data_IF_054766639640
#
_entry.id   IF_054766639640
#
_cell.length_a   1.000
_cell.length_b   1.000
_cell.length_c   1.000
_cell.angle_alpha   90.00
_cell.angle_beta   90.00
_cell.angle_gamma   90.00
#
_symmetry.space_group_name_H-M   'P 1'
#
loop_
_entity.id
_entity.type
_entity.pdbx_description
1 polymer ?
#
# COMPACT_ATOMS: atom_id res chain seq x y z
N UNK A 1 -9.10 4.99 -4.50
CA UNK A 1 -7.86 4.80 -5.02
C UNK A 1 -7.36 3.49 -5.71
N UNK A 2 -6.66 2.79 -5.79
CA UNK A 2 -6.65 1.09 -6.21
C UNK A 2 -5.89 0.81 -5.48
N UNK A 3 -6.57 0.11 -4.38
CA UNK A 3 -5.86 -0.95 -3.15
C UNK A 3 -5.52 -2.32 -3.33
N UNK A 4 -4.13 -2.74 -3.55
CA UNK A 4 -3.79 -4.46 -4.03
C UNK A 4 -3.07 -4.66 -3.08
N UNK A 5 -2.52 -6.10 -3.08
CA UNK A 5 -1.65 -6.34 -2.03
C UNK A 5 -0.50 -7.26 -2.81
N UNK A 6 0.64 -6.82 -1.92
CA UNK A 6 1.69 -7.97 -2.32
C UNK A 6 2.54 -8.37 -0.97
N UNK A 7 3.29 -9.36 -0.84
CA UNK A 7 3.64 -9.85 -0.08
C UNK A 7 5.82 -10.43 -0.36
N UNK A 8 6.21 -10.74 0.65
CA UNK A 8 7.55 -11.28 0.67
C UNK A 8 8.15 -11.90 1.97
N UNK A 9 9.07 -12.79 1.87
CA UNK A 9 9.76 -13.44 2.81
C UNK A 9 9.70 -12.92 4.02
N UNK A 10 9.35 -13.26 5.36
CA UNK A 10 9.80 -13.02 6.75
C UNK A 10 11.37 -12.13 6.63
N UNK A 11 11.94 -10.96 7.41
CA UNK A 11 13.29 -10.22 7.39
C UNK A 11 13.24 -9.91 6.18
N UNK A 12 12.55 -9.35 4.94
CA UNK A 12 12.75 -8.77 3.65
C UNK A 12 12.86 -7.22 3.87
N UNK A 13 13.97 -6.39 3.76
CA UNK A 13 14.10 -5.01 3.92
C UNK A 13 13.14 -4.62 2.91
N UNK A 14 12.51 -3.21 2.82
CA UNK A 14 11.25 -2.40 2.43
C UNK A 14 12.34 -1.48 1.71
N UNK A 15 11.60 -0.12 1.17
CA UNK A 15 12.95 0.50 0.18
C UNK A 15 13.04 1.56 1.21
N UNK A 16 12.10 2.17 2.63
CA UNK A 16 12.64 2.50 3.87
C UNK A 16 13.92 2.06 4.70
N UNK A 17 14.13 1.26 4.60
CA UNK A 17 15.28 0.17 5.08
C UNK A 17 15.22 -0.81 6.23
N UNK A 18 13.63 -0.40 6.55
CA UNK A 18 12.74 -1.52 7.49
C UNK A 18 12.70 -2.62 6.79
N UNK A 19 12.90 -3.74 8.09
CA UNK A 19 11.57 -4.87 7.66
C UNK A 19 10.49 -4.81 7.33
N UNK A 20 10.12 -5.98 6.79
CA UNK A 20 8.43 -6.09 6.64
C UNK A 20 7.65 -6.73 7.24
N UNK A 21 6.52 -5.90 7.46
CA UNK A 21 5.41 -6.24 8.58
C UNK A 21 4.22 -6.03 7.91
N UNK A 22 3.17 -6.46 8.91
CA UNK A 22 1.94 -6.15 8.51
C UNK A 22 1.35 -4.64 9.13
N UNK A 23 0.58 -4.14 8.79
CA UNK A 23 0.25 -2.52 8.43
C UNK A 23 1.31 -1.17 8.31
N UNK A 24 2.14 -2.42 7.53
CA UNK A 24 2.95 -1.19 6.08
C UNK A 24 2.40 -1.69 4.38
N UNK A 25 2.83 -0.03 3.82
CA UNK A 25 2.06 -0.46 2.37
C UNK A 25 3.40 -0.01 1.23
N UNK A 26 3.27 -0.43 0.03
CA UNK A 26 4.27 0.44 -0.91
C UNK A 26 3.39 1.71 -1.61
N UNK A 27 3.86 2.85 -1.67
CA UNK A 27 3.12 3.94 -1.89
C UNK A 27 4.21 4.45 -2.87
N UNK A 28 3.82 6.30 -3.19
CA UNK A 28 4.69 6.55 -3.87
C UNK A 28 5.66 7.47 -2.64
N UNK A 29 6.89 7.34 -3.74
CA UNK A 29 8.07 7.33 -3.05
C UNK A 29 8.26 8.75 -2.19
N UNK A 30 7.79 9.94 -2.34
CA UNK A 30 7.29 11.06 -1.62
C UNK A 30 6.36 10.75 -0.36
N UNK A 31 5.61 9.98 -0.62
CA UNK A 31 4.60 9.95 0.54
C UNK A 31 5.81 8.73 1.77
N UNK A 32 6.84 8.50 1.73
CA UNK A 32 7.60 8.08 2.98
C UNK A 32 7.09 8.03 3.78
N UNK A 33 6.78 7.63 5.05
CA UNK A 33 6.88 7.84 6.33
C UNK A 33 5.45 8.29 6.67
N UNK A 34 4.89 8.59 5.46
CA UNK A 34 3.57 8.96 5.83
C UNK A 34 2.39 8.11 6.17
N UNK A 35 1.68 8.87 7.20
CA UNK A 35 0.11 7.82 7.64
C UNK A 35 -0.94 7.75 6.85
N UNK A 36 -0.97 6.57 6.72
CA UNK A 36 -2.46 5.96 5.59
C UNK A 36 -3.32 5.26 6.11
N UNK A 37 -4.64 5.94 6.08
CA UNK A 37 -6.17 5.44 6.53
C UNK A 37 -6.68 5.15 5.67
N UNK A 38 -7.09 3.63 5.91
CA UNK A 38 -7.83 3.23 4.84
C UNK A 38 -9.35 2.94 5.12
N UNK A 39 -10.24 3.04 4.53
CA UNK A 39 -11.64 2.74 4.36
C UNK A 39 -12.32 1.81 3.07
N UNK A 40 -13.01 0.86 3.28
CA UNK A 40 -13.65 -0.14 2.71
C UNK A 40 -15.11 0.66 1.55
N UNK A 41 -15.35 0.18 0.47
CA UNK A 41 -16.18 1.21 -0.35
C UNK A 41 -17.45 2.06 0.23
N UNK A 42 -18.03 0.96 1.92
CA UNK A 42 -18.93 1.26 2.29
C UNK A 42 -18.44 2.35 3.55
N UNK A 43 -17.58 3.18 3.48
CA UNK A 43 -16.36 3.64 4.39
C UNK A 43 -16.46 3.02 5.81
N UNK A 44 -16.75 2.29 6.01
CA UNK A 44 -16.03 1.03 7.56
C UNK A 44 -14.59 1.15 7.84
N UNK A 45 -14.22 1.71 8.69
CA UNK A 45 -12.66 1.49 8.79
C UNK A 45 -11.88 0.57 8.68
N UNK A 46 -11.05 0.38 7.88
CA UNK A 46 -9.95 -1.09 7.71
C UNK A 46 -8.74 -0.93 9.18
N UNK A 47 -8.11 0.26 8.44
CA UNK A 47 -6.97 0.26 9.47
C UNK A 47 -5.78 1.24 9.09
N UNK A 48 -4.93 1.52 10.29
CA UNK A 48 -3.71 2.27 9.83
C UNK A 48 -2.77 2.09 9.18
N UNK A 49 -2.01 2.14 8.38
CA UNK A 49 -0.84 1.60 7.85
C UNK A 49 0.26 2.46 7.63
N UNK A 50 1.22 2.48 7.52
CA UNK A 50 2.11 3.38 7.43
C UNK A 50 3.19 3.34 6.09
N UNK A 51 3.64 4.22 5.23
CA UNK A 51 4.74 3.97 3.58
C UNK A 51 6.04 3.63 3.91
N UNK A 52 6.33 2.23 4.07
CA UNK A 52 7.47 2.09 4.12
C UNK A 52 8.12 1.28 2.99
N UNK A 53 7.71 1.15 1.89
CA UNK A 53 7.63 0.35 0.57
C UNK A 53 7.25 1.42 -0.60
N UNK A 54 8.40 1.06 -1.48
CA UNK A 54 7.86 1.43 -3.16
C UNK A 54 7.94 0.05 -3.77
N UNK A 55 7.39 0.66 -4.88
CA UNK A 55 7.11 0.11 -6.36
C UNK A 55 6.63 0.62 -7.76
N UNK A 56 6.83 0.01 -8.56
CA UNK A 56 6.37 0.12 -9.60
C UNK A 56 4.64 0.33 -10.09
N UNK A 57 4.30 -0.65 -9.59
CA UNK A 57 3.44 -0.67 -10.09
C UNK A 57 2.29 -1.47 -11.58
N UNK A 58 1.29 -0.77 -11.99
CA UNK A 58 1.07 -1.08 -13.37
C UNK A 58 1.04 0.27 -14.35
N UNK A 59 1.50 0.18 -15.63
CA UNK A 59 1.97 1.05 -16.35
C UNK A 59 0.40 0.78 -17.24
N UNK A 60 -0.69 1.45 -17.16
CA UNK A 60 -1.63 1.79 -17.85
C UNK A 60 -1.82 2.36 -19.18
N UNK A 61 -0.90 3.23 -19.49
CA UNK A 61 -0.99 4.03 -21.02
C UNK A 61 0.37 4.03 -21.98
N UNK A 62 1.84 2.53 -21.24
CA UNK A 62 2.91 2.43 -21.88
C UNK A 62 3.84 3.27 -21.58
N UNK A 63 3.42 4.77 -21.13
CA UNK A 63 4.40 5.20 -20.90
C UNK A 63 5.86 5.70 -20.24
N UNK A 64 6.06 3.90 -19.55
CA UNK A 64 7.27 3.97 -18.52
C UNK A 64 7.00 3.89 -17.11
N UNK A 65 5.32 4.43 -16.97
CA UNK A 65 5.20 5.18 -15.57
C UNK A 65 4.17 4.42 -14.96
N UNK A 66 4.68 3.81 -13.64
CA UNK A 66 3.75 2.70 -13.07
C UNK A 66 2.35 3.35 -12.35
N UNK A 67 1.39 2.70 -11.75
CA UNK A 67 0.43 3.12 -11.05
C UNK A 67 0.99 3.97 -9.77
N UNK A 68 2.32 2.91 -8.65
CA UNK A 68 2.68 3.27 -7.38
C UNK A 68 3.39 4.86 -7.38
N UNK A 69 4.13 5.08 -8.79
CA UNK A 69 4.72 5.46 -8.84
C UNK A 69 4.07 7.37 -8.97
N UNK A 70 2.94 7.21 -9.99
CA UNK A 70 2.08 8.45 -10.21
C UNK A 70 1.30 8.36 -8.71
N UNK A 71 1.26 7.82 -7.88
CA UNK A 71 0.46 7.98 -6.73
C UNK A 71 -0.95 7.51 -7.05
N UNK A 72 -1.35 6.37 -8.20
CA UNK A 72 -2.72 6.27 -8.40
C UNK A 72 -3.17 5.16 -7.74
N UNK A 73 -2.19 4.06 -7.00
CA UNK A 73 -2.38 2.99 -6.40
C UNK A 73 -1.29 3.18 -5.24
N UNK A 74 -1.71 2.20 -4.69
CA UNK A 74 -1.18 1.56 -2.99
C UNK A 74 -0.57 -0.33 -2.84
N UNK A 75 0.23 -0.63 -2.45
CA UNK A 75 0.28 -1.77 -2.33
C UNK A 75 0.25 -2.62 -0.65
N UNK A 76 -0.72 -3.05 0.40
CA UNK A 76 -0.64 -3.27 1.45
C UNK A 76 0.01 -4.98 1.80
N UNK A 77 1.05 -4.51 2.20
CA UNK A 77 1.69 -5.57 2.79
C UNK A 77 0.81 -6.66 3.19
N UNK A 78 1.09 -7.64 2.77
CA UNK A 78 0.90 -8.97 3.58
C UNK A 78 2.00 -10.66 4.08
N UNK A 79 1.82 -10.76 4.78
CA UNK A 79 2.26 -12.03 5.31
C UNK A 79 2.56 -13.07 4.53
N UNK A 80 1.44 -13.30 4.16
CA UNK A 80 1.05 -14.35 2.83
C UNK A 80 0.30 -14.43 1.78
N UNK A 81 0.66 -15.04 0.46
CA UNK A 81 -0.20 -15.22 -0.57
C UNK A 81 -1.46 -15.17 -0.07
N UNK A 82 -1.92 -16.32 0.90
CA UNK A 82 -2.98 -16.54 1.10
C UNK A 82 -3.73 -15.17 1.73
N UNK A 83 -3.31 -14.15 2.57
CA UNK A 83 -3.52 -13.24 3.44
C UNK A 83 -3.63 -11.95 2.39
N UNK A 84 -3.16 -12.26 1.28
CA UNK A 84 -3.07 -11.09 -0.11
C UNK A 84 -4.63 -11.88 -0.63
N UNK A 85 -5.18 -12.64 -0.69
CA UNK A 85 -6.36 -13.57 -1.19
C UNK A 85 -7.33 -13.06 -0.53
N UNK A 86 -7.39 -13.01 0.65
CA UNK A 86 -8.28 -12.74 2.02
C UNK A 86 -8.76 -11.31 1.48
N UNK A 87 -7.42 -10.25 1.80
CA UNK A 87 -7.74 -9.26 1.50
C UNK A 87 -9.17 -8.73 0.09
N UNK A 88 -8.34 -9.20 -1.08
CA UNK A 88 -8.86 -9.25 -2.31
C UNK A 88 -10.79 -9.43 -2.25
N UNK A 89 -10.54 -10.60 -1.55
CA UNK A 89 -12.14 -11.40 -1.22
C UNK A 89 -13.11 -10.77 -0.31
N UNK A 90 -12.21 -9.63 0.59
CA UNK A 90 -12.68 -8.77 1.68
C UNK A 90 -13.13 -7.60 1.28
N UNK A 91 -12.52 -6.66 0.75
CA UNK A 91 -12.54 -5.13 -0.01
C UNK A 91 -12.02 -4.93 -0.79
N UNK A 92 -11.52 -6.28 -2.27
CA UNK A 92 -11.42 -6.07 -3.68
C UNK A 92 -10.51 -5.39 -3.80
N UNK A 93 -10.46 -4.59 -4.90
CA UNK A 93 -9.42 -3.76 -5.44
C UNK A 93 -9.22 -2.26 -5.32
N UNK A 94 -9.96 -1.48 -4.36
CA UNK A 94 -10.51 -0.69 -4.13
C UNK A 94 -11.30 0.37 -2.98
N UNK A 95 -10.39 1.20 -2.74
CA UNK A 95 -10.51 1.45 -1.00
C UNK A 95 -10.85 3.28 -0.93
N UNK A 96 -11.35 3.63 -0.06
CA UNK A 96 -11.04 5.22 0.34
C UNK A 96 -9.48 5.25 1.15
N UNK A 97 -8.65 6.36 0.62
CA UNK A 97 -7.62 5.98 0.85
C UNK A 97 -6.99 7.60 1.49
N UNK A 98 -6.93 8.00 2.86
CA UNK A 98 -6.27 9.29 3.29
C UNK A 98 -5.09 8.97 3.59
N UNK A 99 -4.04 9.92 2.98
CA UNK A 99 -2.41 9.92 3.11
C UNK A 99 -2.32 11.51 4.22
N UNK A 100 -1.42 11.43 5.04
CA UNK A 100 -1.01 12.53 6.08
C UNK A 100 0.33 12.37 5.67
N UNK A 101 1.27 12.73 5.10
CA UNK A 101 2.20 13.52 4.83
C UNK A 101 3.14 13.93 5.80
N UNK A 102 2.33 14.90 6.66
CA UNK A 102 2.82 16.05 7.50
C UNK A 102 2.34 15.43 9.09
N UNK A 103 2.43 14.47 9.32
CA UNK A 103 2.37 13.76 11.11
C UNK A 103 3.61 14.79 11.89
N UNK A 104 3.22 15.80 12.26
CA UNK A 104 4.45 16.45 13.00
C UNK A 104 3.97 15.61 14.52
N UNK A 105 5.28 14.94 14.93
CA UNK A 105 5.22 14.45 16.33
C UNK A 105 6.42 15.10 17.41
#
# INVERSE_FOLDING_TARGET
MRVTCYTYPPGSITASGSEVREGIVAAKKNWMDALVVLYDIDMNFIGYFEVKDTGFGIDKNGDGIGSIQEGTSIDVFRSSLERCHEWTERYGDYCYVQIITDAEG
#
